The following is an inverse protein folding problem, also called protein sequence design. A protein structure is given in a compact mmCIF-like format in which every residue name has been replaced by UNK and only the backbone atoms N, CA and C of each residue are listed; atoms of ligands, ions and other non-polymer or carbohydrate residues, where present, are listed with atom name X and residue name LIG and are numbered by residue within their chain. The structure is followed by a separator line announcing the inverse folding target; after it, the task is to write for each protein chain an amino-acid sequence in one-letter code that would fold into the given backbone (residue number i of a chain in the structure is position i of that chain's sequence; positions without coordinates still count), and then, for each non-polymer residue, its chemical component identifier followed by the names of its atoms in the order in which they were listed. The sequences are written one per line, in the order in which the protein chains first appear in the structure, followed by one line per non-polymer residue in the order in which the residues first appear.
data_IF_903695857553
#
_entry.id   IF_903695857553
#
_cell.length_a   1.000
_cell.length_b   1.000
_cell.length_c   1.000
_cell.angle_alpha   90.00
_cell.angle_beta   90.00
_cell.angle_gamma   90.00
#
_symmetry.space_group_name_H-M   'P 1'
#
loop_
_entity.id
_entity.type
_entity.pdbx_description
1 polymer ?
#
# COMPACT_ATOMS: atom_id res chain seq x y z
N UNK A 1 2.15 6.66 -45.31
CA UNK A 1 3.66 7.20 -45.11
C UNK A 1 3.63 8.50 -44.36
N UNK A 2 3.20 8.87 -43.24
CA UNK A 2 3.53 9.81 -42.09
C UNK A 2 5.17 10.36 -41.76
N UNK A 3 5.32 11.31 -41.93
CA UNK A 3 6.72 11.93 -41.41
C UNK A 3 6.44 12.00 -40.05
N UNK A 4 7.74 11.77 -39.40
CA UNK A 4 7.83 11.95 -38.00
C UNK A 4 9.13 13.39 -38.12
N UNK A 5 8.30 14.49 -37.42
CA UNK A 5 8.76 15.57 -37.17
C UNK A 5 9.87 15.76 -36.00
N UNK A 6 11.09 16.14 -36.17
CA UNK A 6 12.31 16.38 -34.75
C UNK A 6 12.09 16.84 -33.88
N UNK A 7 10.98 18.64 -34.17
CA UNK A 7 11.13 19.52 -33.55
C UNK A 7 10.97 19.12 -31.61
N UNK A 8 11.16 18.26 -31.00
CA UNK A 8 10.81 18.55 -29.41
C UNK A 8 12.35 18.14 -28.81
N UNK A 9 13.05 18.30 -29.33
CA UNK A 9 14.52 18.06 -28.69
C UNK A 9 15.15 20.06 -28.64
N UNK A 10 14.23 21.05 -28.67
CA UNK A 10 14.89 22.28 -28.78
C UNK A 10 14.38 23.08 -27.60
N UNK A 11 13.92 22.81 -26.64
CA UNK A 11 12.63 23.26 -25.42
C UNK A 11 13.61 23.04 -24.52
N UNK A 12 14.60 23.38 -24.10
CA UNK A 12 15.39 22.91 -22.85
C UNK A 12 16.99 23.35 -22.60
N UNK A 13 16.92 24.45 -23.48
CA UNK A 13 18.50 24.90 -24.11
C UNK A 13 18.31 26.50 -23.32
N UNK A 14 17.63 27.36 -23.44
CA UNK A 14 17.38 28.53 -23.00
C UNK A 14 16.33 28.95 -22.18
N UNK A 15 16.83 28.92 -20.38
CA UNK A 15 16.24 29.41 -19.69
C UNK A 15 17.30 29.29 -18.64
N UNK A 16 18.28 30.22 -18.69
CA UNK A 16 19.57 30.90 -17.46
C UNK A 16 19.89 32.34 -17.89
N UNK A 17 19.12 33.37 -17.18
CA UNK A 17 19.07 34.40 -16.40
C UNK A 17 17.85 35.21 -16.55
N UNK A 18 16.96 35.29 -15.29
CA UNK A 18 16.87 36.44 -14.47
C UNK A 18 17.06 35.93 -13.22
N UNK A 19 17.98 36.88 -12.60
CA UNK A 19 17.89 37.19 -11.25
C UNK A 19 17.42 38.05 -10.66
N UNK A 20 15.87 38.18 -9.85
CA UNK A 20 14.86 38.22 -9.87
C UNK A 20 14.40 38.29 -8.29
N UNK A 21 14.53 38.82 -7.59
CA UNK A 21 14.59 38.75 -5.97
C UNK A 21 12.80 38.67 -6.04
N UNK A 22 12.41 37.14 -5.80
CA UNK A 22 10.71 37.17 -5.51
C UNK A 22 11.20 35.84 -4.38
N UNK A 23 10.34 36.35 -3.01
CA UNK A 23 10.12 35.66 -1.72
C UNK A 23 8.88 34.09 -2.23
N UNK A 24 8.62 34.18 -3.37
CA UNK A 24 7.89 32.97 -3.60
C UNK A 24 8.65 31.99 -4.36
N UNK A 25 10.04 31.66 -4.60
CA UNK A 25 10.95 30.64 -5.39
C UNK A 25 11.06 30.27 -3.47
N UNK A 26 11.52 29.98 -2.70
CA UNK A 26 11.81 29.40 -1.94
C UNK A 26 10.91 28.25 -1.65
N UNK A 27 9.80 27.95 -1.42
CA UNK A 27 8.85 26.86 -1.59
C UNK A 27 9.34 25.50 -2.43
N UNK A 28 9.73 26.06 -3.71
CA UNK A 28 9.58 24.99 -4.30
C UNK A 28 11.18 24.23 -5.05
N UNK A 29 11.94 24.70 -3.98
CA UNK A 29 13.61 24.09 -3.72
C UNK A 29 13.68 23.00 -2.63
N UNK A 30 12.57 23.00 -1.26
CA UNK A 30 12.78 21.64 -0.74
C UNK A 30 12.29 20.60 -1.33
N UNK A 31 13.01 20.33 -2.75
CA UNK A 31 13.22 18.98 -2.74
C UNK A 31 14.33 18.05 -1.68
N UNK A 32 13.58 17.60 -1.12
CA UNK A 32 14.41 16.92 0.24
C UNK A 32 16.20 16.40 -0.52
N UNK A 33 16.83 17.35 0.43
CA UNK A 33 18.14 16.24 0.59
C UNK A 33 17.93 15.90 1.43
N UNK A 34 18.02 14.26 1.09
CA UNK A 34 18.39 13.31 1.02
C UNK A 34 19.47 13.55 1.55
N UNK A 35 19.74 13.43 2.92
CA UNK A 35 21.33 12.85 2.81
C UNK A 35 22.47 12.56 2.23
N UNK A 36 23.44 12.87 1.47
CA UNK A 36 23.97 12.12 0.52
C UNK A 36 24.61 11.31 1.05
N UNK A 37 24.57 10.93 2.66
CA UNK A 37 25.39 9.96 3.10
C UNK A 37 24.27 8.66 3.77
N UNK A 38 23.33 8.81 3.43
CA UNK A 38 22.18 7.97 4.44
C UNK A 38 21.90 6.72 3.51
N UNK A 39 21.75 5.50 3.71
CA UNK A 39 21.69 4.19 2.90
C UNK A 39 20.59 4.40 2.11
N UNK A 40 19.99 4.16 0.74
CA UNK A 40 19.19 4.02 0.06
C UNK A 40 18.69 2.58 0.51
N UNK A 41 17.41 2.00 1.20
CA UNK A 41 17.21 0.96 1.44
C UNK A 41 16.14 0.22 1.12
N UNK A 42 15.81 -0.74 0.60
CA UNK A 42 15.04 -1.64 -0.14
C UNK A 42 14.09 -2.07 0.80
N UNK A 43 13.27 -2.34 1.29
CA UNK A 43 12.17 -3.51 2.08
C UNK A 43 11.30 -4.45 1.62
N UNK A 44 11.80 -6.06 1.27
CA UNK A 44 11.12 -6.75 0.65
C UNK A 44 9.78 -7.59 1.66
N UNK A 45 8.66 -7.13 1.56
CA UNK A 45 8.06 -8.22 2.69
C UNK A 45 7.72 -9.51 1.97
N UNK A 46 7.35 -10.68 2.96
CA UNK A 46 7.40 -11.90 2.39
C UNK A 46 6.36 -12.74 3.10
N UNK A 47 5.75 -13.79 2.48
CA UNK A 47 4.98 -14.85 3.03
C UNK A 47 6.36 -16.00 3.70
N UNK A 48 5.68 -15.41 5.32
CA UNK A 48 6.64 -16.30 6.07
C UNK A 48 6.27 -17.75 6.57
N UNK A 49 7.26 -18.75 6.75
CA UNK A 49 7.02 -20.14 7.15
C UNK A 49 7.50 -20.25 8.11
N UNK A 50 6.96 -21.61 8.85
CA UNK A 50 5.58 -22.24 8.31
C UNK A 50 4.81 -21.19 8.98
N UNK A 51 3.69 -20.70 8.65
CA UNK A 51 1.95 -19.88 8.87
C UNK A 51 0.75 -21.21 8.79
N UNK A 52 0.85 -21.16 10.49
CA UNK A 52 0.13 -21.79 10.49
C UNK A 52 -1.86 -21.36 10.43
N UNK A 53 -1.74 -19.68 10.63
CA UNK A 53 -3.10 -18.95 10.52
C UNK A 53 -3.32 -18.63 8.97
N UNK A 54 -2.50 -18.52 7.72
CA UNK A 54 -2.92 -18.21 6.72
C UNK A 54 -3.82 -18.64 6.03
N UNK A 55 -5.05 -18.45 5.37
CA UNK A 55 -5.71 -18.93 4.49
C UNK A 55 -5.11 -19.57 3.55
N UNK A 56 -4.81 -20.51 2.88
CA UNK A 56 -4.75 -21.05 1.30
C UNK A 56 -5.06 -20.21 0.42
N UNK A 57 -4.08 -19.07 -0.30
CA UNK A 57 -4.02 -18.56 -1.05
C UNK A 57 -5.01 -18.94 -1.88
N UNK A 58 -5.25 -18.30 -3.18
CA UNK A 58 -6.17 -18.87 -4.35
C UNK A 58 -5.45 -19.65 -5.36
N UNK A 59 -3.62 -19.71 -5.17
CA UNK A 59 -3.10 -20.66 -5.92
C UNK A 59 -2.40 -21.26 -4.63
N UNK A 60 -2.38 -22.50 -4.87
CA UNK A 60 -1.48 -23.73 -3.83
C UNK A 60 -0.18 -23.37 -4.13
N UNK A 61 -0.04 -22.46 -3.42
CA UNK A 61 1.64 -22.14 -3.52
C UNK A 61 1.86 -22.96 -2.38
N UNK A 62 3.35 -23.69 -2.49
CA UNK A 62 4.02 -24.25 -1.51
C UNK A 62 4.31 -23.02 -0.34
N UNK A 63 4.55 -23.79 1.18
CA UNK A 63 4.61 -22.95 1.91
C UNK A 63 5.82 -21.77 2.06
N UNK A 64 6.09 -20.68 1.73
CA UNK A 64 6.80 -19.44 1.94
C UNK A 64 7.83 -19.75 2.42
N UNK A 65 9.35 -19.87 1.90
CA UNK A 65 10.47 -19.19 2.20
C UNK A 65 10.79 -18.19 2.97
N UNK A 66 10.17 -17.11 3.14
CA UNK A 66 10.09 -16.01 3.96
C UNK A 66 10.37 -15.97 5.34
N UNK A 67 11.21 -14.91 6.00
CA UNK A 67 11.41 -15.34 7.22
C UNK A 67 10.67 -13.80 8.00
N UNK A 68 10.04 -12.97 7.01
CA UNK A 68 9.37 -11.61 7.56
C UNK A 68 9.87 -10.19 6.37
N UNK A 69 10.36 -9.63 6.80
CA UNK A 69 10.84 -8.14 5.67
C UNK A 69 12.21 -8.74 5.68
N UNK A 70 12.93 -8.62 4.76
CA UNK A 70 14.14 -8.44 3.96
C UNK A 70 14.38 -7.45 3.66
N UNK A 71 15.73 -7.03 4.27
CA UNK A 71 16.20 -5.67 3.94
C UNK A 71 17.44 -5.68 3.48
N UNK A 72 17.53 -4.52 1.95
CA UNK A 72 18.32 -4.76 1.07
C UNK A 72 18.76 -3.34 1.20
N UNK A 73 20.10 -3.01 0.78
CA UNK A 73 21.13 -1.68 0.56
C UNK A 73 20.71 -1.53 -0.75
N UNK A 74 20.34 -0.19 -1.20
CA UNK A 74 20.31 -0.22 -2.52
C UNK A 74 21.41 0.90 -3.33
N UNK A 75 22.44 0.08 -4.12
CA UNK A 75 23.16 1.03 -5.22
C UNK A 75 22.52 2.14 -5.63
N UNK A 76 22.59 3.48 -5.85
CA UNK A 76 22.01 4.53 -6.11
C UNK A 76 22.26 4.62 -7.76
N UNK A 77 23.32 3.91 -8.25
CA UNK A 77 24.15 4.40 -9.46
C UNK A 77 23.28 3.63 -10.50
N UNK A 78 23.32 1.95 -9.67
CA UNK A 78 23.10 1.23 -10.58
C UNK A 78 21.44 0.38 -9.98
N UNK A 79 21.02 0.73 -9.41
CA UNK A 79 19.96 -0.22 -8.52
C UNK A 79 20.15 -1.45 -7.93
N UNK A 80 21.69 -1.93 -7.97
CA UNK A 80 21.89 -3.28 -7.69
C UNK A 80 21.41 -2.93 -5.84
N UNK A 81 21.11 -4.27 -5.81
CA UNK A 81 20.34 -4.64 -4.14
C UNK A 81 21.57 -5.73 -3.40
N UNK A 82 21.67 -5.15 -2.35
CA UNK A 82 22.98 -5.80 -1.81
C UNK A 82 21.81 -6.58 -0.38
N UNK A 83 21.84 -7.70 0.14
CA UNK A 83 21.06 -7.93 1.42
C UNK A 83 22.39 -7.52 2.63
N UNK A 84 20.80 -6.86 3.31
CA UNK A 84 21.63 -5.98 4.48
C UNK A 84 20.69 -6.51 6.10
N UNK A 85 20.02 -7.51 5.81
CA UNK A 85 19.74 -8.18 6.93
C UNK A 85 17.73 -8.44 6.60
N UNK A 86 17.28 -9.14 7.66
CA UNK A 86 15.94 -9.21 7.59
C UNK A 86 15.53 -9.11 9.10
N UNK A 87 13.97 -8.75 9.26
CA UNK A 87 13.22 -8.64 9.93
C UNK A 87 12.34 -9.88 10.73
N UNK A 88 13.00 -10.81 11.24
CA UNK A 88 11.84 -11.69 11.25
C UNK A 88 10.58 -11.27 12.01
N UNK A 89 9.49 -12.37 11.59
CA UNK A 89 7.85 -11.85 12.04
C UNK A 89 7.58 -13.43 12.11
N UNK A 90 6.42 -14.03 12.70
CA UNK A 90 5.96 -14.96 12.95
C UNK A 90 4.39 -14.47 12.15
N UNK A 91 3.82 -13.49 10.86
CA UNK A 91 3.23 -13.15 10.38
C UNK A 91 3.73 -13.00 8.49
N UNK A 92 3.19 -13.42 7.67
CA UNK A 92 2.85 -12.69 6.48
C UNK A 92 3.27 -11.09 5.99
N UNK A 93 4.27 -10.02 6.17
CA UNK A 93 3.95 -8.57 6.02
C UNK A 93 4.53 -8.60 4.63
N UNK A 94 2.80 -9.38 3.39
CA UNK A 94 2.99 -9.21 2.41
C UNK A 94 2.71 -7.89 1.53
N UNK A 95 2.55 -6.89 2.08
CA UNK A 95 2.59 -5.49 1.80
C UNK A 95 3.45 -4.53 2.99
N UNK A 96 3.81 -3.94 2.07
CA UNK A 96 5.05 -2.42 3.22
C UNK A 96 4.66 -1.35 2.71
N UNK A 97 4.32 -0.48 3.60
CA UNK A 97 4.01 1.45 3.48
C UNK A 97 5.22 2.01 4.52
N UNK A 98 5.82 2.94 3.51
CA UNK A 98 7.32 3.44 3.97
C UNK A 98 6.36 5.16 3.66
N UNK A 99 6.93 5.83 5.12
CA UNK A 99 6.63 7.36 4.86
C UNK A 99 7.32 8.20 3.93
N UNK A 100 7.00 9.58 4.05
CA UNK A 100 8.10 10.58 2.77
C UNK A 100 9.72 9.92 3.77
N UNK A 101 9.43 10.37 5.26
CA UNK A 101 11.16 10.55 5.41
C UNK A 101 11.68 9.54 5.73
N UNK A 102 11.11 8.51 5.45
CA UNK A 102 11.88 7.30 6.08
C UNK A 102 11.92 6.24 7.08
N UNK A 103 11.27 7.10 8.23
CA UNK A 103 11.29 6.87 9.43
C UNK A 103 10.50 5.90 9.73
N UNK A 104 9.27 5.33 9.32
CA UNK A 104 8.43 4.59 9.55
C UNK A 104 8.42 3.75 8.48
N UNK A 105 7.68 2.67 8.95
CA UNK A 105 7.15 1.38 8.34
C UNK A 105 6.05 0.90 8.50
N UNK A 106 5.10 0.74 7.89
CA UNK A 106 4.45 -0.05 8.17
C UNK A 106 3.31 -1.55 7.06
N UNK A 107 3.28 -2.38 8.21
CA UNK A 107 2.82 -3.93 7.01
C UNK A 107 1.66 -3.97 7.12
N UNK A 108 0.77 -4.72 6.09
CA UNK A 108 -0.09 -5.84 6.33
C UNK A 108 0.52 -7.06 6.46
N UNK A 109 -0.02 -7.23 7.79
CA UNK A 109 0.59 -8.78 8.07
C UNK A 109 -0.86 -9.93 7.53
N UNK A 110 -0.80 -10.38 6.06
CA UNK A 110 -1.52 -10.83 6.00
C UNK A 110 -1.65 -12.85 6.20
N UNK A 111 -2.93 -12.31 7.55
CA UNK A 111 -3.42 -13.91 8.31
C UNK A 111 -4.99 -13.51 8.27
N UNK A 112 -5.56 -14.49 8.35
CA UNK A 112 -7.07 -14.67 8.65
C UNK A 112 -7.20 -14.11 10.01
N UNK A 113 -6.36 -14.39 10.48
CA UNK A 113 -6.47 -14.19 12.50
C UNK A 113 -5.46 -14.02 13.10
N UNK A 114 -5.88 -12.54 13.83
CA UNK A 114 -4.77 -12.45 15.10
C UNK A 114 -5.57 -13.18 16.70
N UNK A 115 -4.78 -14.29 17.22
CA UNK A 115 -5.62 -14.83 18.38
C UNK A 115 -6.38 -15.16 19.00
N UNK A 116 -7.21 -16.12 17.83
CA UNK A 116 -8.23 -16.43 17.85
C UNK A 116 -9.40 -15.23 17.30
N UNK A 117 -9.40 -14.08 17.19
CA UNK A 117 -9.97 -13.21 16.96
C UNK A 117 -11.05 -13.04 15.64
N UNK A 118 -10.09 -14.02 14.61
CA UNK A 118 -11.26 -13.49 13.22
C UNK A 118 -10.51 -12.64 12.71
N UNK A 119 -9.82 -11.52 13.17
CA UNK A 119 -8.71 -10.89 12.65
C UNK A 119 -7.91 -10.53 12.36
N UNK A 120 -6.93 -9.87 10.78
CA UNK A 120 -5.70 -10.03 10.85
C UNK A 120 -4.88 -8.44 11.25
N UNK A 121 -3.88 -8.45 11.22
CA UNK A 121 -2.96 -7.20 11.73
C UNK A 121 -2.09 -6.71 11.21
N UNK A 122 -1.73 -5.47 11.69
CA UNK A 122 -0.89 -4.49 10.96
C UNK A 122 0.20 -4.00 11.89
N UNK A 123 1.10 -3.84 11.49
CA UNK A 123 2.47 -3.50 12.61
C UNK A 123 2.87 -2.27 11.89
N UNK A 124 3.48 -1.45 13.00
CA UNK A 124 4.28 -0.16 12.62
C UNK A 124 5.93 -0.62 13.17
N UNK A 125 6.74 0.16 12.66
CA UNK A 125 8.14 -0.15 13.10
C UNK A 125 9.04 1.73 12.81
N UNK A 126 9.88 2.04 13.32
CA UNK A 126 10.89 2.52 13.42
C UNK A 126 11.86 2.47 12.31
N UNK A 127 12.16 3.41 11.59
CA UNK A 127 13.41 2.54 10.84
C UNK A 127 14.63 3.58 11.38
N UNK A 128 15.85 2.78 11.99
CA UNK A 128 17.10 3.43 11.94
C UNK A 128 17.56 3.87 10.56
N UNK A 129 17.92 5.22 10.41
CA UNK A 129 18.07 6.17 9.29
C UNK A 129 19.81 5.30 9.08
N UNK A 130 20.43 5.04 10.14
CA UNK A 130 22.14 4.70 9.82
C UNK A 130 21.88 3.54 9.16
N UNK A 131 21.45 2.63 9.15
CA UNK A 131 21.56 1.37 8.49
C UNK A 131 20.51 0.51 8.58
N UNK A 132 18.99 1.53 8.70
CA UNK A 132 17.92 0.66 7.59
C UNK A 132 17.03 -0.05 8.55
N UNK A 133 17.59 -0.66 9.80
CA UNK A 133 17.33 -1.66 10.62
C UNK A 133 15.65 -1.43 11.53
N UNK A 134 14.71 -2.25 11.50
CA UNK A 134 13.51 -2.11 11.80
C UNK A 134 13.10 -2.66 13.33
N UNK A 135 12.86 -1.53 14.06
CA UNK A 135 12.23 -1.91 15.48
C UNK A 135 10.80 -2.13 15.21
N UNK A 136 10.20 -2.71 15.63
CA UNK A 136 8.53 -3.04 16.06
C UNK A 136 8.33 -1.43 17.08
N UNK A 137 7.18 -1.11 16.93
CA UNK A 137 6.73 -0.10 17.76
C UNK A 137 5.45 -0.92 18.18
N UNK A 138 4.40 -1.39 17.61
CA UNK A 138 3.41 -2.17 17.90
C UNK A 138 2.74 -2.85 16.85
N UNK A 139 1.87 -3.61 17.44
CA UNK A 139 0.76 -4.27 16.31
C UNK A 139 -0.53 -4.27 16.58
N UNK A 140 -1.46 -4.03 15.63
CA UNK A 140 -2.90 -3.97 16.39
C UNK A 140 -3.75 -4.18 15.14
N UNK A 141 -5.02 -4.61 15.79
CA UNK A 141 -5.81 -5.28 14.18
C UNK A 141 -6.02 -4.50 13.21
N UNK A 142 -6.04 -5.32 12.20
CA UNK A 142 -6.63 -4.63 11.19
C UNK A 142 -7.88 -4.02 10.29
N UNK A 143 -9.03 -4.28 11.49
CA UNK A 143 -10.49 -4.23 11.19
C UNK A 143 -11.16 -5.30 10.30
N UNK A 144 -10.10 -6.62 10.38
CA UNK A 144 -10.57 -7.48 9.27
C UNK A 144 -9.58 -8.70 8.87
N UNK A 145 -10.53 -9.75 8.34
CA UNK A 145 -9.18 -10.49 8.32
C UNK A 145 -8.55 -10.54 7.05
N UNK A 146 -7.63 -11.12 6.87
CA UNK A 146 -6.45 -11.14 6.21
C UNK A 146 -6.11 -9.67 5.04
N UNK A 147 -5.41 -8.70 5.98
CA UNK A 147 -4.90 -7.62 5.52
C UNK A 147 -3.77 -7.77 4.55
N UNK A 148 -4.20 -7.22 3.31
CA UNK A 148 -3.18 -7.82 2.00
C UNK A 148 -2.91 -6.00 1.28
N UNK A 149 -3.60 -5.10 1.67
CA UNK A 149 -2.45 -3.96 0.97
C UNK A 149 -3.06 -2.90 2.34
N UNK A 150 -1.75 -2.11 2.18
CA UNK A 150 -1.66 -1.14 3.43
C UNK A 150 -0.98 0.24 2.63
N UNK A 151 -1.44 1.66 2.65
CA UNK A 151 -1.01 2.67 1.96
C UNK A 151 -0.97 3.89 3.09
N UNK A 152 0.06 4.64 3.22
CA UNK A 152 -0.59 6.20 3.63
C UNK A 152 -1.25 7.25 3.43
N UNK A 153 -2.25 7.82 4.05
CA UNK A 153 -2.69 8.91 3.83
C UNK A 153 -1.63 9.85 3.56
N UNK A 154 -2.02 10.93 2.27
CA UNK A 154 -0.96 11.94 2.12
C UNK A 154 -0.28 12.58 3.08
N UNK A 155 -1.32 13.18 3.94
CA UNK A 155 -0.75 13.57 5.47
C UNK A 155 -0.03 13.04 6.20
N UNK A 156 -0.20 11.76 6.08
CA UNK A 156 0.80 11.20 7.24
C UNK A 156 0.21 10.96 8.32
N UNK A 157 -0.86 11.12 8.56
CA UNK A 157 -1.65 10.61 10.02
C UNK A 157 -2.10 9.33 10.20
N UNK A 158 -2.72 8.99 8.70
CA UNK A 158 -3.37 7.74 9.20
C UNK A 158 -2.95 6.62 7.44
N UNK A 159 -3.05 5.21 8.29
CA UNK A 159 -2.58 4.09 7.48
C UNK A 159 -4.11 3.69 7.02
N UNK A 160 -4.07 3.76 5.80
CA UNK A 160 -5.40 2.72 4.59
C UNK A 160 -4.79 1.41 4.70
N UNK A 161 -5.68 0.16 4.58
CA UNK A 161 -5.74 -0.91 4.85
C UNK A 161 -6.98 -1.63 4.26
N UNK A 162 -6.46 -2.80 3.67
CA UNK A 162 -7.60 -3.35 2.59
C UNK A 162 -7.18 -4.61 3.26
N UNK A 163 -8.83 -5.58 3.84
CA UNK A 163 -8.50 -6.63 4.41
C UNK A 163 -9.43 -7.58 3.49
N UNK A 164 -8.49 -8.25 3.14
CA UNK A 164 -8.73 -9.43 1.63
C UNK A 164 -9.85 -10.53 1.84
N UNK A 165 -9.83 -11.22 2.75
CA UNK A 165 -10.45 -12.49 3.56
C UNK A 165 -11.67 -11.68 4.08
N UNK A 166 -11.30 -10.19 4.67
CA UNK A 166 -12.97 -10.00 5.69
C UNK A 166 -13.66 -9.50 4.76
N UNK A 167 -13.24 -8.86 3.22
CA UNK A 167 -13.76 -8.06 2.34
C UNK A 167 -14.32 -6.89 2.83
N UNK A 168 -12.68 -6.00 3.59
CA UNK A 168 -13.39 -5.06 4.47
C UNK A 168 -12.18 -3.82 4.12
N UNK A 169 -12.54 -2.31 4.37
CA UNK A 169 -11.28 -1.35 4.73
C UNK A 169 -11.52 -1.03 6.09
N UNK A 170 -9.95 -0.12 6.29
CA UNK A 170 -10.21 0.34 7.63
C UNK A 170 -9.05 1.64 7.39
N UNK A 171 -9.47 2.58 8.76
CA UNK A 171 -8.15 3.62 8.64
C UNK A 171 -8.49 3.73 10.20
N UNK A 172 -6.56 3.64 10.23
CA UNK A 172 -6.54 3.94 11.60
C UNK A 172 -5.42 5.19 12.07
N UNK A 173 -5.38 5.44 12.63
CA UNK A 173 -4.74 6.83 13.00
C UNK A 173 -3.06 6.35 13.21
N UNK A 174 -2.38 7.25 13.06
CA UNK A 174 -0.63 7.16 13.12
C UNK A 174 -0.45 8.05 14.24
N UNK A 175 -0.15 7.90 15.30
CA UNK A 175 0.07 8.49 16.40
C UNK A 175 1.46 9.25 16.11
N UNK A 176 1.66 10.20 17.32
CA UNK A 176 2.76 11.30 17.16
C UNK A 176 4.13 10.41 17.23
N UNK A 177 4.04 9.41 17.91
CA UNK A 177 5.30 8.04 18.10
C UNK A 177 5.64 7.46 17.04
N UNK A 178 4.26 7.41 16.09
CA UNK A 178 4.60 6.79 14.63
C UNK A 178 3.89 5.21 15.10
N UNK A 179 3.17 4.89 16.31
CA UNK A 179 2.84 3.86 16.84
C UNK A 179 1.28 4.08 15.89
N UNK A 180 0.56 3.05 15.79
CA UNK A 180 -1.16 2.78 15.18
C UNK A 180 -1.57 2.90 16.23
N UNK A 181 -2.85 3.55 16.13
CA UNK A 181 -4.02 3.85 16.64
C UNK A 181 -5.54 2.54 16.57
N UNK A 182 -6.31 2.15 17.16
CA UNK A 182 -7.52 1.74 16.75
C UNK A 182 -7.86 2.37 15.70
N UNK A 183 -8.26 1.17 15.00
CA UNK A 183 -9.03 1.67 13.49
C UNK A 183 -10.64 2.81 13.63
N UNK A 184 -10.24 3.63 13.16
CA UNK A 184 -11.33 5.23 13.16
C UNK A 184 -12.67 4.89 12.22
N UNK A 185 -11.99 4.39 11.59
CA UNK A 185 -13.44 3.77 10.65
C UNK A 185 -13.36 2.39 10.23
N UNK A 186 -14.03 1.67 10.32
CA UNK A 186 -13.97 0.17 9.08
C UNK A 186 -15.50 0.66 8.04
N UNK A 187 -15.14 0.11 6.82
CA UNK A 187 -16.20 -0.23 5.81
C UNK A 187 -15.86 -1.57 5.53
N UNK A 188 -17.37 -2.58 5.63
CA UNK A 188 -17.32 -3.68 5.18
C UNK A 188 -18.29 -3.51 3.78
N UNK A 189 -17.60 -4.37 2.65
CA UNK A 189 -18.24 -4.62 1.39
C UNK A 189 -19.03 -5.28 1.21
N UNK A 190 -19.92 -4.70 0.32
CA UNK A 190 -21.06 -5.49 -0.07
C UNK A 190 -22.26 -5.17 -1.25
N UNK A 191 -22.14 -6.26 -1.61
CA UNK A 191 -22.77 -6.51 -3.74
C UNK A 191 -23.14 -7.56 -4.09
N UNK A 192 -23.29 -7.85 -5.50
CA UNK A 192 -23.61 -8.74 -5.99
C UNK A 192 -22.48 -9.53 -6.29
N UNK A 193 -21.87 -10.75 -6.18
CA UNK A 193 -20.57 -11.07 -6.46
C UNK A 193 -20.18 -11.25 -7.57
N UNK A 194 -19.41 -10.60 -8.31
CA UNK A 194 -19.13 -11.05 -9.96
C UNK A 194 -19.07 -12.83 -10.45
N UNK A 195 -19.04 -12.97 -11.56
CA UNK A 195 -19.01 -14.34 -12.39
C UNK A 195 -17.85 -14.86 -12.08
N UNK A 196 -17.84 -16.30 -11.50
CA UNK A 196 -16.68 -17.05 -11.54
C UNK A 196 -15.86 -17.30 -13.08
N UNK A 197 -16.76 -16.80 -13.96
CA UNK A 197 -15.98 -16.83 -15.36
C UNK A 197 -16.52 -15.45 -16.11
N UNK A 198 -15.01 -14.59 -16.47
CA UNK A 198 -15.30 -13.55 -17.28
C UNK A 198 -16.12 -13.73 -18.60
N UNK A 199 -17.27 -13.22 -19.18
CA UNK A 199 -17.53 -13.78 -20.45
C UNK A 199 -16.85 -13.24 -21.28
N UNK A 200 -16.08 -12.50 -21.26
CA UNK A 200 -15.09 -11.79 -22.69
C UNK A 200 -13.48 -12.51 -22.37
N UNK A 201 -13.20 -13.24 -21.23
CA UNK A 201 -11.60 -13.35 -21.16
C UNK A 201 -11.24 -14.17 -22.59
N UNK A 202 -10.02 -14.27 -22.50
CA UNK A 202 -9.37 -14.89 -23.46
C UNK A 202 -9.49 -16.34 -23.32
N UNK A 203 -9.80 -17.40 -24.54
CA UNK A 203 -9.59 -18.75 -24.34
C UNK A 203 -8.50 -19.26 -23.09
N UNK A 204 -8.79 -20.31 -21.87
CA UNK A 204 -7.84 -20.47 -20.91
C UNK A 204 -7.89 -19.40 -19.95
N UNK A 205 -8.28 -18.28 -19.81
CA UNK A 205 -8.51 -18.04 -18.70
C UNK A 205 -9.58 -17.87 -17.62
N UNK A 206 -9.35 -17.96 -16.20
CA UNK A 206 -10.03 -18.13 -15.48
C UNK A 206 -10.06 -16.40 -14.32
N UNK A 207 -11.38 -16.64 -13.68
CA UNK A 207 -11.07 -15.71 -12.73
C UNK A 207 -12.08 -16.51 -11.51
N UNK A 208 -11.49 -17.61 -11.20
CA UNK A 208 -12.04 -18.54 -10.04
C UNK A 208 -11.53 -18.05 -8.89
N UNK A 209 -10.30 -16.88 -8.83
CA UNK A 209 -10.31 -16.30 -7.94
C UNK A 209 -10.71 -15.24 -7.49
N UNK A 210 -11.30 -14.50 -5.90
CA UNK A 210 -11.66 -13.39 -6.02
C UNK A 210 -13.36 -13.27 -6.10
N UNK A 211 -14.09 -14.54 -6.61
CA UNK A 211 -15.64 -14.63 -7.07
C UNK A 211 -16.52 -15.64 -6.79
N UNK A 212 -15.49 -15.62 -4.76
CA UNK A 212 -16.29 -16.27 -3.75
C UNK A 212 -17.07 -15.43 -3.27
N UNK A 213 -16.66 -14.40 -3.35
CA UNK A 213 -17.00 -13.27 -1.71
C UNK A 213 -16.86 -11.70 -1.71
N UNK A 214 -16.78 -11.04 -1.18
CA UNK A 214 -16.40 -9.55 -1.59
C UNK A 214 -14.63 -10.22 -0.97
N UNK A 215 -13.71 -9.34 -1.93
CA UNK A 215 -12.26 -8.99 -0.94
C UNK A 215 -11.64 -7.44 -1.84
N UNK A 216 -11.21 -6.75 -0.15
CA UNK A 216 -11.17 -6.06 -0.39
C UNK A 216 -9.37 -5.88 -1.24
N UNK A 217 -8.95 -5.00 -1.84
CA UNK A 217 -7.59 -6.03 -2.71
C UNK A 217 -6.54 -5.14 -2.38
N UNK A 218 -7.23 -3.61 -2.56
CA UNK A 218 -6.15 -2.24 -2.62
C UNK A 218 -7.23 -0.95 -2.25
N UNK A 219 -6.56 -0.30 -1.53
CA UNK A 219 -6.91 1.42 -1.19
C UNK A 219 -5.96 2.39 -0.87
N UNK A 220 -6.20 2.98 -1.77
CA UNK A 220 -5.46 4.41 -1.70
C UNK A 220 -6.24 5.70 -1.98
N UNK A 221 -5.47 7.09 -0.91
CA UNK A 221 -5.73 8.36 -1.33
C UNK A 221 -5.44 8.54 -2.78
N UNK A 222 -5.97 9.68 -3.04
CA UNK A 222 -5.04 10.63 -4.16
C UNK A 222 -4.45 11.36 -3.72
N UNK A 223 -3.40 11.76 -4.42
CA UNK A 223 -2.73 12.97 -4.02
C UNK A 223 -2.87 13.70 -3.54
N UNK A 224 -3.92 14.37 -3.34
CA UNK A 224 -4.96 15.93 -2.85
C UNK A 224 -5.43 15.14 -1.47
N UNK A 225 -5.54 13.83 -0.81
CA UNK A 225 -5.66 13.15 0.62
C UNK A 225 -7.18 12.93 0.55
N UNK A 226 -8.23 14.53 -0.45
CA UNK A 226 -9.74 14.63 -0.09
C UNK A 226 -10.16 13.39 -0.77
N UNK A 227 -9.82 12.65 -1.51
CA UNK A 227 -10.69 11.23 -2.46
C UNK A 227 -9.95 10.00 -1.45
N UNK A 228 -10.38 8.70 -1.40
CA UNK A 228 -9.81 7.59 -1.41
C UNK A 228 -10.58 6.37 -1.96
N UNK A 229 -10.19 5.91 -3.05
CA UNK A 229 -10.09 4.88 -3.71
C UNK A 229 -10.17 3.18 -3.01
N UNK A 230 -10.83 2.29 -2.87
CA UNK A 230 -10.34 1.09 -3.23
C UNK A 230 -11.54 -0.09 -4.14
N UNK A 231 -10.37 -0.95 -4.38
CA UNK A 231 -11.17 -1.93 -4.89
C UNK A 231 -11.40 -3.18 -4.29
N UNK A 232 -12.62 -3.85 -4.96
CA UNK A 232 -13.16 -4.92 -4.45
C UNK A 232 -13.17 -6.30 -5.77
N UNK A 233 -12.33 -6.93 -5.34
CA UNK A 233 -12.01 -7.81 -6.48
C UNK A 233 -13.36 -8.84 -6.53
N UNK A 234 -14.09 -9.40 -5.56
CA UNK A 234 -15.42 -9.56 -5.83
C UNK A 234 -16.72 -9.69 -6.14
N UNK A 235 -16.32 -8.38 -6.35
CA UNK A 235 -17.82 -7.74 -6.57
C UNK A 235 -17.32 -6.48 -7.88
N UNK A 236 -16.01 -6.47 -8.78
CA UNK A 236 -15.74 -6.24 -9.75
C UNK A 236 -16.21 -4.28 -9.40
N UNK A 237 -15.45 -3.95 -8.31
CA UNK A 237 -15.75 -2.70 -8.28
C UNK A 237 -14.57 -2.14 -7.65
N UNK A 238 -14.66 -0.56 -8.08
CA UNK A 238 -14.11 0.68 -7.50
C UNK A 238 -14.76 1.37 -6.48
N UNK A 239 -14.99 1.49 -5.69
CA UNK A 239 -15.05 2.41 -4.11
C UNK A 239 -14.51 3.85 -4.33
N UNK A 240 -15.78 4.82 -4.23
CA UNK A 240 -14.80 6.29 -4.29
C UNK A 240 -15.53 6.56 -2.78
N UNK A 241 -14.76 7.06 -1.89
CA UNK A 241 -15.46 7.71 -0.75
C UNK A 241 -14.57 9.15 -0.86
N UNK A 242 -14.88 10.26 0.00
CA UNK A 242 -14.88 11.39 0.56
C UNK A 242 -14.01 10.79 1.80
N UNK A 243 -12.55 11.66 2.09
CA UNK A 243 -12.42 11.28 3.49
C UNK A 243 -12.35 12.74 4.11
N UNK A 244 -12.57 12.25 5.56
CA UNK A 244 -12.64 13.30 7.13
C UNK A 244 -11.27 13.03 7.53
N UNK A 245 -10.41 14.10 7.04
CA UNK A 245 -9.23 14.03 7.80
C UNK A 245 -9.03 14.65 9.13
N UNK A 246 -10.09 14.59 9.71
CA UNK A 246 -9.98 15.14 10.92
C UNK A 246 -10.33 14.24 12.21
N UNK A 247 -11.40 13.33 11.69
CA UNK A 247 -12.00 12.48 12.19
C UNK A 247 -11.76 10.71 11.48
N UNK A 248 -10.84 10.70 9.94
CA UNK A 248 -10.28 9.49 9.89
C UNK A 248 -11.25 8.61 9.24
N UNK A 249 -12.04 9.31 8.46
CA UNK A 249 -13.50 8.71 8.48
C UNK A 249 -13.94 8.48 6.85
N UNK A 250 -14.02 7.48 5.95
CA UNK A 250 -14.42 7.12 5.01
C UNK A 250 -16.18 7.56 5.03
N UNK A 251 -16.30 8.72 4.22
CA UNK A 251 -17.74 8.76 3.59
C UNK A 251 -18.19 8.77 1.71
N UNK A 252 -19.18 8.29 1.77
CA UNK A 252 -19.58 7.49 0.59
C UNK A 252 -19.36 8.82 -0.90
N UNK A 253 -18.99 8.88 -1.63
CA UNK A 253 -19.00 9.73 -2.52
C UNK A 253 -20.09 9.55 -3.19
N UNK A 254 -20.38 10.70 -4.33
CA UNK A 254 -21.64 10.33 -5.37
C UNK A 254 -20.82 11.24 -6.61
N UNK A 255 -20.83 9.57 -7.18
CA UNK A 255 -21.26 8.90 -7.29
C UNK A 255 -20.40 7.78 -6.29
N UNK A 256 -21.21 7.00 -5.64
CA UNK A 256 -20.24 5.71 -4.32
C UNK A 256 -19.14 5.21 -5.02
N UNK A 257 -19.12 5.21 -6.31
CA UNK A 257 -18.25 3.86 -7.13
C UNK A 257 -18.57 3.51 -8.89
N UNK A 258 -18.13 2.61 -9.18
CA UNK A 258 -17.71 2.23 -10.56
C UNK A 258 -17.56 0.70 -10.56
N UNK A 259 -18.59 0.30 -10.97
CA UNK A 259 -18.53 -1.30 -11.69
C UNK A 259 -17.58 -1.18 -12.94
N UNK A 260 -16.96 -2.39 -12.79
CA UNK A 260 -16.03 -2.94 -13.77
C UNK A 260 -17.11 -4.19 -14.60
N UNK A 261 -16.68 -4.53 -16.11
CA UNK A 261 -17.16 -5.84 -16.71
C UNK A 261 -16.76 -6.83 -16.26
N UNK A 262 -17.10 -8.04 -15.64
CA UNK A 262 -16.74 -8.86 -15.12
C UNK A 262 -15.46 -9.26 -15.83
N UNK A 263 -14.16 -9.35 -15.19
CA UNK A 263 -13.21 -10.03 -15.92
C UNK A 263 -11.93 -8.54 -16.73
N UNK A 264 -12.21 -7.81 -16.25
CA UNK A 264 -11.20 -6.18 -16.58
C UNK A 264 -10.64 -6.46 -16.07
#
# INVERSE_FOLDING_TARGET
MMRFDPSRRSFLKTSVALAGTSPFLAGLLRAQSHDAGAPLMAYVGTFSSPLQDVLPTQVDLPPGNGRGIHLFQVNRATGAMTPAGEHRMGTSPSCLAVNGAGTRLYSANETDRVNDSGEGSVSAFAVNPADGQLKLLNTVPSGGAGPTYVSLHPEGRFLLVANYFGGSVAVLPILADGRLGEATDVKVDAGTIGPTRATHAPPGSFAFSGHDRTHAHMIQADPSGRFVLHVDLGLDRIYVWRFDEQKGLLIPNDPAGVSLPPGD
#
